data_IF_881428965177
#
_entry.id   IF_881428965177
#
_cell.length_a   1.000
_cell.length_b   1.000
_cell.length_c   1.000
_cell.angle_alpha   90.00
_cell.angle_beta   90.00
_cell.angle_gamma   90.00
#
_symmetry.space_group_name_H-M   'P 1'
#
loop_
_entity.id
_entity.type
_entity.pdbx_description
1 polymer ?
#
# COMPACT_ATOMS: atom_id res chain seq x y z
N UNK A 1 27.48 2.55 53.97
CA UNK A 1 28.34 3.42 53.39
C UNK A 1 27.02 4.12 52.56
N UNK A 2 26.74 5.62 52.47
CA UNK A 2 25.79 6.15 51.56
C UNK A 2 26.38 6.13 50.11
N UNK A 3 27.33 5.92 49.93
CA UNK A 3 28.03 6.16 48.71
C UNK A 3 27.75 4.68 47.65
N UNK A 4 27.77 3.46 48.32
CA UNK A 4 27.65 2.28 48.05
C UNK A 4 25.57 2.22 47.70
N UNK A 5 25.07 2.51 48.39
CA UNK A 5 23.89 2.33 48.17
C UNK A 5 23.27 3.18 46.37
N UNK A 6 23.76 4.92 46.60
CA UNK A 6 23.73 5.82 45.87
C UNK A 6 24.47 5.39 44.04
N UNK A 7 25.08 3.92 44.56
CA UNK A 7 26.43 3.25 43.25
C UNK A 7 25.28 2.16 42.52
N UNK A 8 24.60 1.57 43.76
CA UNK A 8 23.38 0.65 43.45
C UNK A 8 22.11 1.18 42.60
N UNK A 9 21.61 2.25 42.60
CA UNK A 9 20.56 3.05 42.29
C UNK A 9 20.88 3.20 40.66
N UNK A 10 22.19 3.84 41.08
CA UNK A 10 22.19 4.21 38.94
C UNK A 10 22.53 2.76 38.85
N UNK A 11 23.09 1.85 39.06
CA UNK A 11 23.45 0.82 38.40
C UNK A 11 22.24 0.34 37.90
N UNK A 12 20.60 0.02 38.96
CA UNK A 12 19.58 -0.75 38.23
C UNK A 12 18.84 0.61 37.33
N UNK A 13 19.33 1.79 37.69
CA UNK A 13 18.47 2.90 36.79
C UNK A 13 19.70 2.69 35.16
N UNK A 14 20.45 2.38 35.15
CA UNK A 14 21.11 2.28 34.16
C UNK A 14 20.36 0.83 33.41
N UNK A 15 20.49 -0.70 33.97
CA UNK A 15 19.83 -1.62 33.18
C UNK A 15 18.40 -1.07 33.34
N UNK A 16 17.42 -1.00 33.87
CA UNK A 16 16.61 -0.99 33.41
C UNK A 16 16.22 0.32 32.27
N UNK A 17 16.91 1.40 32.02
CA UNK A 17 16.90 1.65 30.56
C UNK A 17 18.27 0.95 29.52
N UNK A 18 18.48 0.44 29.46
CA UNK A 18 19.44 -0.57 28.68
C UNK A 18 18.02 -1.54 28.23
N UNK A 19 17.61 -2.31 29.48
CA UNK A 19 16.36 -2.98 28.99
C UNK A 19 15.20 -2.11 28.24
N UNK A 20 15.35 -0.85 28.63
CA UNK A 20 14.00 -0.41 27.67
C UNK A 20 14.34 0.23 26.08
N UNK A 21 15.84 0.52 25.84
CA UNK A 21 16.24 0.77 24.67
C UNK A 21 15.96 -0.31 24.09
N UNK A 22 16.53 -1.85 24.58
CA UNK A 22 16.49 -2.88 24.21
C UNK A 22 14.70 -3.50 23.36
N UNK A 23 14.11 -3.14 24.44
CA UNK A 23 12.34 -2.73 24.23
C UNK A 23 11.91 -2.11 22.66
N UNK A 24 12.26 -0.53 22.89
CA UNK A 24 12.06 0.24 22.26
C UNK A 24 12.70 0.00 20.60
N UNK A 25 14.24 -0.34 20.83
CA UNK A 25 14.47 -0.72 19.32
C UNK A 25 14.33 -1.81 18.62
N UNK A 26 13.85 -2.99 19.84
CA UNK A 26 12.86 -3.97 19.13
C UNK A 26 11.27 -4.14 18.29
N UNK A 27 10.38 -2.87 18.90
CA UNK A 27 9.36 -2.42 18.30
C UNK A 27 9.27 -1.59 16.84
N UNK A 28 10.69 -0.61 16.82
CA UNK A 28 11.33 0.04 15.55
C UNK A 28 11.29 -0.83 14.70
N UNK A 29 12.41 -2.01 15.04
CA UNK A 29 12.73 -3.39 13.68
C UNK A 29 11.28 -3.75 13.52
N UNK A 30 10.42 -4.01 14.44
CA UNK A 30 9.32 -4.39 13.91
C UNK A 30 8.28 -3.54 13.21
N UNK A 31 8.12 -2.00 13.81
CA UNK A 31 7.37 -1.08 12.89
C UNK A 31 8.46 -1.01 11.11
N UNK A 32 9.32 -0.82 11.35
CA UNK A 32 10.32 -0.63 9.58
C UNK A 32 9.89 -1.74 8.79
N UNK A 33 10.24 -3.55 9.79
CA UNK A 33 9.83 -4.67 8.88
C UNK A 33 8.17 -4.60 8.45
N UNK A 34 6.68 -4.16 9.04
CA UNK A 34 5.80 -3.93 8.71
C UNK A 34 5.72 -2.82 7.30
N UNK A 35 6.43 -1.58 7.43
CA UNK A 35 6.32 -0.55 6.41
C UNK A 35 6.78 -0.93 5.45
N UNK A 36 7.93 -1.89 5.14
CA UNK A 36 8.63 -3.15 3.73
C UNK A 36 7.34 -3.81 3.66
N UNK A 37 6.53 -4.26 4.45
CA UNK A 37 5.71 -4.91 4.02
C UNK A 37 4.40 -4.54 3.18
N UNK A 38 3.96 -3.23 3.74
CA UNK A 38 2.77 -2.45 3.28
C UNK A 38 3.56 -2.00 2.03
N UNK A 39 4.69 -1.35 1.47
CA UNK A 39 4.95 -0.72 0.63
C UNK A 39 5.12 -2.32 -0.69
N UNK A 40 5.73 -2.89 -0.24
CA UNK A 40 5.32 -4.29 -1.35
C UNK A 40 3.85 -4.44 -1.77
N UNK A 41 3.06 -4.30 -0.66
CA UNK A 41 1.52 -4.88 -0.66
C UNK A 41 0.76 -3.72 -1.61
N UNK A 42 1.21 -2.56 -1.21
CA UNK A 42 0.74 -1.01 -2.13
C UNK A 42 1.31 -1.40 -3.57
N UNK A 43 2.55 -1.80 -4.04
CA UNK A 43 3.25 -1.88 -4.96
C UNK A 43 2.27 -3.07 -6.10
N UNK A 44 2.25 -4.17 -5.54
CA UNK A 44 1.72 -5.24 -6.05
C UNK A 44 0.16 -5.16 -6.09
N UNK A 45 -0.42 -4.20 -5.42
CA UNK A 45 -2.19 -3.83 -5.64
C UNK A 45 -1.98 -2.56 -6.95
N UNK A 46 -0.85 -1.80 -6.96
CA UNK A 46 -0.96 -1.28 -8.17
C UNK A 46 -0.85 -1.73 -9.38
N UNK A 47 0.09 -2.88 -9.55
CA UNK A 47 0.58 -3.25 -10.96
C UNK A 47 -0.47 -3.91 -11.00
N UNK A 48 -1.62 -4.71 -9.75
CA UNK A 48 -2.76 -5.54 -10.60
C UNK A 48 -4.09 -4.94 -10.40
N UNK A 49 -3.88 -3.28 -10.60
CA UNK A 49 -4.82 -2.02 -10.84
C UNK A 49 -4.33 -1.92 -12.48
N UNK A 50 -2.76 -1.56 -12.47
CA UNK A 50 -3.05 -1.37 -13.74
C UNK A 50 -2.81 -2.23 -15.04
N UNK A 51 -2.99 -3.35 -14.14
CA UNK A 51 -3.42 -4.69 -15.13
C UNK A 51 -4.73 -4.79 -15.60
N UNK A 52 -5.23 -4.57 -14.52
CA UNK A 52 -7.31 -4.63 -14.78
C UNK A 52 -7.55 -3.56 -15.12
N UNK A 53 -6.77 -2.55 -15.54
CA UNK A 53 -7.03 -1.11 -16.58
C UNK A 53 -6.98 -1.53 -17.62
N UNK A 54 -5.95 -1.81 -17.94
CA UNK A 54 -5.48 -2.26 -18.96
C UNK A 54 -6.41 -3.72 -19.68
N UNK A 55 -6.65 -4.55 -19.09
CA UNK A 55 -7.96 -5.35 -19.52
C UNK A 55 -9.29 -5.36 -19.70
N UNK A 56 -9.48 -3.93 -18.57
CA UNK A 56 -10.56 -3.22 -19.06
C UNK A 56 -10.39 -2.69 -20.44
N UNK A 57 -10.58 -2.94 -21.47
CA UNK A 57 -11.20 -2.01 -22.26
C UNK A 57 -12.11 -1.32 -22.11
N UNK A 58 -11.90 0.30 -22.09
CA UNK A 58 -12.49 0.96 -21.86
C UNK A 58 -14.19 1.36 -22.05
N UNK A 59 -14.87 0.64 -21.20
CA UNK A 59 -16.38 0.76 -21.38
C UNK A 59 -16.56 1.59 -22.27
N UNK A 60 -16.42 3.12 -21.94
CA UNK A 60 -16.96 3.96 -23.02
C UNK A 60 -16.08 3.85 -24.45
N UNK A 61 -15.28 3.24 -24.93
CA UNK A 61 -14.98 2.26 -26.12
C UNK A 61 -16.17 1.67 -26.51
N UNK A 62 -16.35 0.55 -26.06
CA UNK A 62 -16.95 -0.44 -26.36
C UNK A 62 -18.67 0.60 -26.13
N UNK A 63 -18.83 1.39 -25.70
CA UNK A 63 -20.10 2.27 -26.29
C UNK A 63 -20.17 3.33 -27.41
N UNK A 64 -19.05 3.77 -27.68
CA UNK A 64 -18.95 4.57 -29.01
C UNK A 64 -18.53 3.64 -29.98
N UNK A 65 -17.98 2.31 -30.02
CA UNK A 65 -17.83 1.38 -31.09
C UNK A 65 -19.67 1.03 -31.38
N UNK A 66 -20.40 0.70 -30.06
CA UNK A 66 -21.48 0.12 -30.28
C UNK A 66 -22.59 0.94 -31.22
N UNK A 67 -22.55 2.70 -30.74
CA UNK A 67 -23.35 4.14 -31.24
C UNK A 67 -22.60 4.21 -32.79
N UNK A 68 -21.41 3.84 -32.86
CA UNK A 68 -21.03 3.94 -34.30
C UNK A 68 -21.63 2.82 -35.45
N UNK A 69 -21.54 1.49 -34.66
CA UNK A 69 -22.07 0.07 -35.38
C UNK A 69 -23.55 0.94 -35.47
N UNK A 70 -24.41 1.13 -34.55
CA UNK A 70 -26.34 1.59 -34.65
C UNK A 70 -25.91 3.17 -35.22
N UNK A 71 -25.34 3.82 -35.74
CA UNK A 71 -25.33 5.22 -36.87
C UNK A 71 -25.03 4.45 -37.88
N UNK A 72 -23.97 3.78 -38.29
CA UNK A 72 -24.01 2.63 -39.86
C UNK A 72 -25.00 1.91 -39.97
N UNK A 73 -25.97 1.39 -38.91
CA UNK A 73 -26.89 0.76 -39.44
C UNK A 73 -28.14 1.23 -40.04
N UNK A 74 -28.53 3.06 -38.98
CA UNK A 74 -29.56 3.97 -39.41
C UNK A 74 -28.99 4.57 -40.60
N UNK A 75 -28.12 4.76 -40.49
CA UNK A 75 -27.62 5.43 -42.15
C UNK A 75 -27.91 4.07 -43.50
N UNK A 76 -28.01 2.95 -43.35
CA UNK A 76 -27.89 2.06 -44.27
C UNK A 76 -29.48 1.55 -44.86
N UNK A 77 -30.35 2.14 -43.41
CA UNK A 77 -31.61 1.97 -43.40
C UNK A 77 -32.21 3.11 -43.70
N UNK A 78 -31.65 3.97 -43.74
CA UNK A 78 -32.03 5.27 -44.23
C UNK A 78 -31.68 5.65 -46.14
N UNK A 79 -30.55 5.23 -46.85
CA UNK A 79 -30.46 5.33 -48.01
C UNK A 79 -30.57 3.80 -48.69
N UNK A 80 -30.98 3.09 -48.04
CA UNK A 80 -31.79 1.52 -48.56
C UNK A 80 -33.17 1.22 -48.29
N UNK A 81 -34.15 2.57 -48.11
CA UNK A 81 -35.62 2.71 -48.54
C UNK A 81 -36.04 3.31 -49.82
#
# INVERSE_FOLDING_TARGET
>A
MPDGEVALELAELRRALEVGLARIDGQLALIAQRSDQIDKAVEELDDRVTALERARWPLPTIGVLTSLAALGLAAWSALGH
#
